data_IF_833356387212
#
_entry.id   IF_833356387212
#
_cell.length_a   1.000
_cell.length_b   1.000
_cell.length_c   1.000
_cell.angle_alpha   90.00
_cell.angle_beta   90.00
_cell.angle_gamma   90.00
#
_symmetry.space_group_name_H-M   'P 1'
#
loop_
_entity.id
_entity.type
_entity.pdbx_description
1 polymer ?
#
# COMPACT_ATOMS: atom_id res chain seq x y z
N UNK A 1 18.92 11.81 5.07
CA UNK A 1 18.62 9.94 5.02
C UNK A 1 19.96 8.99 5.57
N UNK A 2 19.67 8.50 6.51
CA UNK A 2 20.18 7.27 7.02
C UNK A 2 19.94 6.30 5.93
N UNK A 3 21.56 5.64 5.54
CA UNK A 3 21.24 4.43 4.99
C UNK A 3 21.75 3.68 6.12
N UNK A 4 21.25 1.94 6.18
CA UNK A 4 21.73 0.96 6.92
C UNK A 4 22.68 0.56 5.83
N UNK A 5 24.37 -0.05 6.33
CA UNK A 5 25.38 -0.57 5.46
C UNK A 5 24.95 -1.90 4.81
N UNK A 6 25.33 -2.10 3.59
CA UNK A 6 25.19 -3.28 2.97
C UNK A 6 24.80 -4.83 3.81
N UNK A 7 23.60 -5.26 3.79
CA UNK A 7 23.88 -6.78 4.34
C UNK A 7 22.82 -6.39 6.10
N UNK A 8 22.73 -5.02 6.76
CA UNK A 8 22.45 -5.23 7.84
C UNK A 8 20.53 -4.68 7.58
N UNK A 9 19.83 -5.33 8.43
CA UNK A 9 18.30 -4.61 8.49
C UNK A 9 18.14 -3.94 9.45
N UNK A 10 17.27 -2.77 9.13
CA UNK A 10 17.15 -1.84 9.91
C UNK A 10 16.27 -1.80 10.66
N UNK A 11 16.53 -2.08 12.09
CA UNK A 11 15.23 -1.65 12.91
C UNK A 11 14.63 -0.25 12.88
N UNK A 12 13.25 -0.28 12.08
CA UNK A 12 12.82 0.65 11.79
C UNK A 12 11.74 0.92 13.14
N UNK A 13 11.37 0.16 14.03
CA UNK A 13 10.94 0.54 15.13
C UNK A 13 11.64 1.46 16.38
N UNK A 14 12.99 0.77 16.57
CA UNK A 14 14.23 1.62 17.14
C UNK A 14 14.43 3.27 16.53
N UNK A 15 14.49 3.04 15.17
CA UNK A 15 14.87 4.10 14.34
C UNK A 15 13.57 5.26 14.56
N UNK A 16 12.36 4.87 14.95
CA UNK A 16 11.22 5.77 15.14
C UNK A 16 10.83 5.98 16.52
N UNK A 17 11.26 5.62 16.97
CA UNK A 17 11.55 5.91 18.67
C UNK A 17 12.55 6.98 19.17
N UNK A 18 13.88 6.68 17.98
CA UNK A 18 15.23 7.93 18.11
C UNK A 18 14.38 9.15 17.70
N UNK A 19 13.49 9.03 16.97
CA UNK A 19 12.85 9.83 15.73
C UNK A 19 11.80 10.91 17.01
N UNK A 20 12.19 9.94 17.62
CA UNK A 20 10.76 10.78 18.82
C UNK A 20 9.26 10.74 18.10
N UNK A 21 8.66 9.54 17.57
CA UNK A 21 7.53 9.43 17.03
C UNK A 21 6.80 8.97 18.67
N UNK A 22 5.60 9.30 18.05
CA UNK A 22 4.59 9.21 19.87
C UNK A 22 4.51 7.86 20.19
N UNK A 23 4.85 7.30 21.15
CA UNK A 23 4.85 5.99 21.87
C UNK A 23 3.46 5.27 21.66
N UNK A 24 2.66 5.97 22.20
CA UNK A 24 1.19 5.39 22.21
C UNK A 24 0.49 5.13 20.50
N UNK A 25 1.20 6.38 19.24
CA UNK A 25 0.76 5.60 17.89
C UNK A 25 1.49 4.33 17.55
N UNK A 26 2.68 4.31 18.54
CA UNK A 26 3.49 3.00 17.93
C UNK A 26 2.80 1.90 18.66
N UNK A 27 2.24 1.92 19.77
CA UNK A 27 1.53 0.59 20.63
C UNK A 27 0.07 0.45 19.32
N UNK A 28 -0.44 1.49 19.20
CA UNK A 28 -1.73 0.88 18.45
C UNK A 28 -1.47 0.46 16.83
N UNK A 29 -0.43 0.94 16.26
CA UNK A 29 -0.01 -0.11 15.16
C UNK A 29 0.59 -1.39 15.43
N UNK A 30 1.11 -2.02 16.59
CA UNK A 30 1.21 -2.89 17.23
C UNK A 30 -0.35 -3.67 17.55
N UNK A 31 -0.68 -2.96 18.01
CA UNK A 31 -2.71 -4.08 18.32
C UNK A 31 -2.75 -3.82 17.00
N UNK A 32 -2.67 -3.15 15.60
CA UNK A 32 -3.27 -3.34 14.57
C UNK A 32 -2.44 -4.22 13.83
N UNK A 33 -1.29 -4.89 14.22
CA UNK A 33 -0.45 -5.77 13.05
C UNK A 33 -1.48 -7.16 13.97
N UNK A 34 -0.92 -7.16 14.87
CA UNK A 34 -1.64 -8.31 16.06
C UNK A 34 -3.22 -8.97 15.23
N UNK A 35 -3.93 -7.78 14.90
CA UNK A 35 -5.47 -7.46 15.15
C UNK A 35 -5.70 -8.11 13.59
N UNK A 36 -4.75 -7.89 12.76
CA UNK A 36 -5.15 -8.19 10.60
C UNK A 36 -3.54 -9.23 10.73
N UNK A 37 -3.39 -10.05 10.99
CA UNK A 37 -2.34 -11.39 10.19
C UNK A 37 -2.70 -11.61 8.82
N UNK A 38 -1.22 -11.53 8.40
CA UNK A 38 -0.99 -11.21 6.89
C UNK A 38 -0.98 -12.93 6.87
N UNK A 39 -1.67 -13.54 5.25
CA UNK A 39 -1.94 -14.56 4.52
C UNK A 39 -0.02 -14.88 4.37
N UNK A 40 0.40 -16.46 4.38
CA UNK A 40 1.66 -16.73 4.43
C UNK A 40 2.10 -16.41 2.73
N UNK A 41 1.26 -16.49 1.73
CA UNK A 41 1.11 -15.78 0.49
C UNK A 41 1.85 -14.51 -0.01
N UNK A 42 1.17 -13.80 0.95
CA UNK A 42 1.32 -12.24 0.96
C UNK A 42 2.61 -11.90 1.84
N UNK A 43 3.23 -12.70 2.48
CA UNK A 43 4.04 -12.16 3.62
C UNK A 43 5.41 -11.52 3.02
N UNK A 44 5.74 -12.35 1.90
CA UNK A 44 7.12 -12.05 1.12
C UNK A 44 6.99 -10.70 0.32
N UNK A 45 5.61 -9.79 0.19
CA UNK A 45 5.63 -9.11 -0.26
C UNK A 45 5.69 -7.83 1.18
N UNK A 46 6.02 -8.19 2.07
CA UNK A 46 6.07 -7.02 3.61
C UNK A 46 7.49 -6.66 3.45
N UNK A 47 7.20 -4.60 2.87
CA UNK A 47 8.77 -4.37 2.62
C UNK A 47 10.15 -4.80 3.39
N UNK A 48 10.98 -4.54 3.64
CA UNK A 48 12.54 -4.16 4.19
C UNK A 48 12.98 -3.24 4.11
N UNK A 49 12.63 -2.25 4.39
CA UNK A 49 12.96 -0.98 4.18
C UNK A 49 14.82 -0.27 4.76
N UNK A 50 15.43 0.06 3.49
CA UNK A 50 16.59 0.18 3.67
C UNK A 50 16.76 1.85 3.88
N UNK A 51 15.95 2.57 3.98
CA UNK A 51 16.16 4.08 4.01
C UNK A 51 15.06 4.35 5.54
N UNK A 52 15.01 5.30 6.32
CA UNK A 52 14.13 5.72 7.02
C UNK A 52 13.65 7.46 6.26
N UNK A 53 12.10 7.42 6.73
CA UNK A 53 11.75 9.02 6.63
C UNK A 53 11.62 9.98 7.67
N UNK A 54 12.55 10.48 7.12
CA UNK A 54 12.57 11.87 8.79
C UNK A 54 11.85 12.68 7.88
N UNK A 55 10.49 13.28 9.20
CA UNK A 55 9.26 13.67 9.76
C UNK A 55 8.41 13.30 10.27
N UNK A 56 8.81 13.52 11.81
CA UNK A 56 7.55 13.07 12.84
C UNK A 56 6.46 13.35 12.67
N UNK A 57 6.06 14.91 12.39
CA UNK A 57 4.73 15.12 12.08
C UNK A 57 4.04 14.75 11.11
N UNK A 58 4.68 14.21 9.81
CA UNK A 58 4.12 13.50 8.29
C UNK A 58 3.88 12.57 8.51
N UNK A 59 5.13 11.41 9.67
CA UNK A 59 4.07 10.00 9.87
C UNK A 59 3.61 10.07 11.06
N UNK A 60 3.38 11.06 12.07
CA UNK A 60 2.16 10.52 12.98
C UNK A 60 1.26 10.88 12.06
N UNK A 61 0.63 11.88 11.42
CA UNK A 61 -0.37 12.29 10.49
C UNK A 61 -0.89 11.10 9.98
N UNK A 62 0.28 10.99 8.92
CA UNK A 62 -0.10 9.12 7.83
C UNK A 62 -0.44 8.69 8.68
N UNK A 63 -0.02 7.73 9.68
CA UNK A 63 -0.21 6.79 10.53
C UNK A 63 -1.28 6.79 11.36
N UNK A 64 -1.89 7.84 11.90
CA UNK A 64 -3.27 8.03 12.32
C UNK A 64 -4.18 8.33 11.35
N UNK A 65 -3.69 8.50 10.39
CA UNK A 65 -4.80 8.80 9.43
C UNK A 65 -5.31 7.29 8.40
N UNK A 66 -4.34 6.08 8.59
CA UNK A 66 -4.21 4.89 8.06
C UNK A 66 -4.69 3.96 9.33
N UNK A 67 -4.49 4.05 10.44
CA UNK A 67 -5.04 3.40 11.76
C UNK A 67 -6.69 3.62 11.71
N UNK A 68 -6.68 5.04 11.51
CA UNK A 68 -8.68 5.65 11.37
C UNK A 68 -9.30 5.15 10.10
N UNK A 69 -8.37 4.17 9.12
CA UNK A 69 -8.94 3.62 7.64
C UNK A 69 -8.65 4.60 6.62
N UNK A 70 -7.99 5.64 6.90
CA UNK A 70 -7.93 6.89 5.79
C UNK A 70 -7.28 6.42 4.34
N UNK A 71 -7.43 6.87 3.44
CA UNK A 71 -6.96 6.66 2.26
C UNK A 71 -5.75 7.91 2.58
N UNK A 72 -4.28 7.66 2.10
CA UNK A 72 -3.30 9.52 1.89
C UNK A 72 -3.10 9.01 0.39
N UNK A 73 -2.71 10.60 0.54
CA UNK A 73 -2.45 11.11 -0.87
C UNK A 73 -1.24 11.91 -0.80
N UNK A 74 -0.10 11.23 -0.95
CA UNK A 74 1.40 11.81 -0.72
C UNK A 74 1.63 13.25 -2.42
N UNK A 75 1.51 14.48 -1.86
CA UNK A 75 1.89 15.51 -2.67
C UNK A 75 3.15 16.32 -2.19
N UNK A 76 4.08 16.58 -3.36
CA UNK A 76 4.90 17.45 -3.04
C UNK A 76 5.80 17.41 -4.17
N UNK A 77 6.94 17.93 -3.98
CA UNK A 77 8.19 17.91 -4.96
C UNK A 77 8.53 16.60 -5.46
N UNK A 78 9.55 16.22 -6.51
CA UNK A 78 10.22 14.99 -6.63
C UNK A 78 11.15 14.87 -5.71
N UNK A 79 11.98 13.80 -5.15
CA UNK A 79 12.54 13.32 -4.28
C UNK A 79 12.52 13.55 -2.89
N UNK A 80 11.30 14.10 -2.79
CA UNK A 80 11.28 14.23 -1.45
C UNK A 80 11.24 12.83 0.00
N UNK A 81 10.60 11.97 -0.83
CA UNK A 81 11.44 10.90 0.31
C UNK A 81 9.44 10.15 0.05
N UNK A 82 8.81 10.24 -0.86
CA UNK A 82 7.27 9.91 -0.80
C UNK A 82 7.07 8.69 -0.87
N UNK A 83 8.01 7.66 -1.84
CA UNK A 83 7.92 6.31 -1.84
C UNK A 83 8.51 5.74 -0.83
N UNK A 84 9.74 6.36 -0.16
CA UNK A 84 10.56 6.24 0.82
C UNK A 84 9.53 6.09 2.44
N UNK A 85 8.85 7.13 2.54
CA UNK A 85 7.77 7.10 3.67
C UNK A 85 6.18 5.60 3.08
N UNK A 86 5.61 5.99 2.25
CA UNK A 86 4.81 4.79 1.63
C UNK A 86 5.39 3.35 2.15
N UNK A 87 6.80 3.17 1.91
CA UNK A 87 7.44 1.49 2.05
C UNK A 87 7.61 1.52 3.50
N UNK A 88 8.27 2.44 3.95
CA UNK A 88 7.80 2.53 5.73
C UNK A 88 7.05 2.48 6.89
N UNK A 89 5.73 3.55 6.20
CA UNK A 89 4.17 2.74 6.67
C UNK A 89 4.35 1.47 6.18
N UNK A 90 4.03 0.82 5.35
CA UNK A 90 4.01 -0.72 4.93
C UNK A 90 4.79 -1.41 5.68
N UNK A 91 5.98 -1.08 5.99
CA UNK A 91 6.64 -2.30 6.97
C UNK A 91 6.60 -2.18 8.36
N UNK A 92 6.54 -0.96 8.95
CA UNK A 92 5.26 -1.34 10.41
C UNK A 92 4.16 -1.62 10.31
N UNK A 93 2.80 -0.99 10.08
CA UNK A 93 1.92 -1.64 9.61
C UNK A 93 1.99 -3.04 9.41
N UNK A 94 3.26 -3.55 8.76
CA UNK A 94 3.24 -4.79 8.30
C UNK A 94 2.58 -5.62 7.99
N UNK A 95 2.18 -4.48 6.45
CA UNK A 95 1.07 -5.13 5.32
C UNK A 95 2.06 -5.37 4.12
N UNK A 96 1.57 -6.39 3.46
CA UNK A 96 2.14 -6.15 2.09
C UNK A 96 1.49 -5.47 1.13
N UNK A 97 2.97 -5.38 -0.08
CA UNK A 97 2.67 -3.75 -1.24
C UNK A 97 2.40 -4.08 -2.22
N UNK A 98 1.32 -3.32 -2.67
CA UNK A 98 0.72 -3.92 -4.25
C UNK A 98 1.45 -2.72 -5.02
N UNK A 99 2.63 -1.79 -5.41
CA UNK A 99 3.00 -0.74 -6.40
C UNK A 99 2.86 -0.67 -7.79
N UNK A 100 1.74 0.04 -8.21
CA UNK A 100 1.00 0.45 -9.11
C UNK A 100 2.39 1.55 -10.08
N UNK A 101 2.71 1.82 -10.67
CA UNK A 101 3.37 2.79 -11.60
C UNK A 101 2.52 3.03 -12.73
N UNK A 102 1.59 4.69 -12.58
CA UNK A 102 0.62 5.04 -13.40
C UNK A 102 1.32 5.73 -14.33
N UNK A 103 0.21 5.50 -15.71
CA UNK A 103 1.31 6.27 -17.06
C UNK A 103 -0.42 5.84 -17.74
N UNK A 104 0.01 6.65 -18.96
CA UNK A 104 -1.13 7.18 -19.98
C UNK A 104 -1.67 5.69 -20.28
N UNK A 105 -1.37 4.71 -20.66
CA UNK A 105 -2.08 3.38 -20.66
C UNK A 105 -2.19 2.61 -19.93
N UNK A 106 -2.21 2.68 -18.80
CA UNK A 106 -3.11 2.17 -17.73
C UNK A 106 -4.29 2.15 -17.62
N UNK A 107 -5.06 0.72 -17.60
CA UNK A 107 -6.67 0.74 -17.56
C UNK A 107 -7.34 -0.04 -16.96
N UNK A 108 -8.32 -0.03 -16.54
CA UNK A 108 -9.18 -0.85 -15.47
C UNK A 108 -8.91 -2.42 -15.54
N UNK A 109 -8.60 -2.74 -16.34
CA UNK A 109 -7.68 -4.65 -16.89
C UNK A 109 -6.21 -4.35 -16.14
N UNK A 110 -5.69 -3.32 -16.37
CA UNK A 110 -4.07 -3.52 -15.65
C UNK A 110 -4.18 -3.39 -14.15
N UNK A 111 -5.34 -2.74 -13.40
CA UNK A 111 -5.69 -2.31 -12.13
C UNK A 111 -6.64 -3.90 -11.13
N UNK A 112 -7.54 -4.02 -11.69
CA UNK A 112 -8.38 -4.95 -11.15
C UNK A 112 -7.93 -6.65 -11.72
N UNK A 113 -7.89 -6.42 -13.23
CA UNK A 113 -7.73 -7.92 -13.69
C UNK A 113 -8.38 -7.64 -14.89
N UNK A 114 -7.80 -9.36 -15.64
CA UNK A 114 -8.99 -9.57 -16.62
C UNK A 114 -9.13 -10.88 -17.51
N UNK A 115 -9.72 -11.72 -18.15
CA UNK A 115 -10.08 -12.59 -18.57
C UNK A 115 -8.71 -12.73 -19.47
N UNK A 116 -8.60 -14.20 -18.89
CA UNK A 116 -6.67 -14.92 -19.86
C UNK A 116 -7.83 -15.99 -20.18
N UNK A 117 -7.31 -16.64 -21.52
CA UNK A 117 -7.33 -17.92 -21.84
C UNK A 117 -5.96 -18.64 -20.70
N UNK A 118 -6.29 -20.05 -20.17
CA UNK A 118 -5.28 -20.47 -19.87
C UNK A 118 -6.31 -22.29 -20.06
N UNK A 119 -4.91 -23.10 -20.61
CA UNK A 119 -5.46 -24.36 -21.25
C UNK A 119 -7.08 -24.72 -21.53
N UNK A 120 -7.64 -23.44 -22.49
CA UNK A 120 -8.60 -23.64 -23.09
C UNK A 120 -9.99 -23.90 -22.24
N UNK A 121 -9.79 -22.66 -20.91
CA UNK A 121 -10.60 -22.06 -20.17
C UNK A 121 -10.53 -20.82 -19.92
N UNK A 122 -11.40 -20.24 -20.16
CA UNK A 122 -11.45 -18.65 -20.00
C UNK A 122 -11.42 -18.60 -18.08
N UNK A 123 -9.98 -17.86 -17.88
CA UNK A 123 -10.20 -17.56 -16.28
C UNK A 123 -9.43 -16.15 -15.76
N UNK A 124 -10.33 -15.99 -14.78
CA UNK A 124 -10.03 -14.74 -14.47
C UNK A 124 -8.36 -14.17 -13.75
N UNK A 125 -7.63 -13.35 -14.43
CA UNK A 125 -6.45 -13.15 -13.43
C UNK A 125 -6.76 -11.91 -12.64
N UNK A 126 -6.19 -11.48 -11.92
CA UNK A 126 -6.59 -10.55 -11.48
C UNK A 126 -5.53 -9.25 -11.13
N UNK A 127 -5.69 -8.52 -10.94
CA UNK A 127 -4.91 -7.34 -11.08
C UNK A 127 -4.41 -6.80 -9.96
N UNK A 128 -3.36 -5.95 -9.31
CA UNK A 128 -2.46 -5.94 -8.04
C UNK A 128 -3.65 -5.24 -7.28
N UNK A 129 -4.50 -4.19 -7.53
CA UNK A 129 -5.58 -3.88 -6.82
C UNK A 129 -6.63 -4.64 -6.13
N UNK A 130 -7.00 -5.89 -7.11
CA UNK A 130 -7.54 -6.78 -6.20
C UNK A 130 -6.70 -7.38 -5.65
N UNK A 131 -5.82 -8.39 -5.90
CA UNK A 131 -4.90 -9.26 -4.87
C UNK A 131 -4.81 -8.03 -3.81
N UNK A 132 -4.21 -7.33 -3.94
CA UNK A 132 -4.19 -5.92 -2.82
C UNK A 132 -5.52 -5.55 -1.15
N UNK A 133 -6.91 -5.36 -1.79
CA UNK A 133 -7.77 -5.74 -1.14
C UNK A 133 -7.85 -7.05 -0.72
N UNK A 134 -8.03 -8.19 -1.23
CA UNK A 134 -8.26 -9.88 -0.98
C UNK A 134 -7.26 -10.00 0.07
N UNK A 135 -5.90 -9.95 0.02
CA UNK A 135 -5.20 -10.31 0.61
C UNK A 135 -4.33 -8.76 2.32
N UNK A 136 -5.04 -7.85 1.90
CA UNK A 136 -5.46 -7.29 3.31
C UNK A 136 -3.82 -5.84 3.25
N UNK A 137 -3.66 -5.66 1.82
CA UNK A 137 -2.56 -5.02 1.75
C UNK A 137 -2.70 -3.43 1.47
N UNK A 138 -1.75 -2.79 1.45
CA UNK A 138 -1.44 -1.36 0.96
C UNK A 138 -0.87 -1.40 -0.85
N UNK A 139 -2.11 -0.92 -1.40
CA UNK A 139 -2.03 -0.36 -2.51
C UNK A 139 -1.35 0.75 -2.99
N UNK A 140 -0.06 0.85 -3.60
CA UNK A 140 0.23 1.93 -3.68
C UNK A 140 0.23 2.37 -5.32
N UNK A 141 0.04 3.60 -5.54
CA UNK A 141 -0.64 4.05 -6.88
C UNK A 141 0.67 5.18 -6.95
N UNK A 142 1.78 5.32 -7.77
CA UNK A 142 2.83 6.28 -7.88
C UNK A 142 2.18 6.73 -9.17
N UNK A 143 2.69 8.10 -9.66
CA UNK A 143 2.37 9.02 -10.43
C UNK A 143 0.73 9.08 -10.55
N UNK A 144 -0.06 9.66 -9.99
CA UNK A 144 -1.20 8.88 -9.92
C UNK A 144 -1.82 9.71 -10.57
N UNK A 145 -1.20 11.16 -10.97
CA UNK A 145 -1.52 12.30 -11.90
C UNK A 145 -1.35 12.06 -13.21
N UNK A 146 -0.60 11.24 -13.39
CA UNK A 146 -0.17 10.40 -14.97
C UNK A 146 -1.88 9.64 -15.76
N UNK A 147 -2.29 8.81 -15.05
CA UNK A 147 -3.54 8.28 -15.59
C UNK A 147 -4.85 8.98 -15.62
N UNK A 148 -5.05 8.24 -16.79
CA UNK A 148 -6.38 8.70 -17.33
C UNK A 148 -7.80 8.42 -16.37
N UNK A 149 -8.76 9.63 -16.26
CA UNK A 149 -9.40 9.31 -15.81
C UNK A 149 -10.31 7.95 -15.56
N UNK A 150 -10.69 7.29 -16.54
CA UNK A 150 -11.01 6.06 -16.85
C UNK A 150 -10.51 5.08 -15.95
N UNK A 151 -9.24 5.19 -15.99
CA UNK A 151 -8.78 4.48 -15.00
C UNK A 151 -8.68 4.43 -13.58
N UNK A 152 -8.84 5.79 -13.47
CA UNK A 152 -9.29 6.15 -11.78
C UNK A 152 -10.72 6.27 -11.54
N UNK A 153 -11.82 6.33 -12.28
CA UNK A 153 -12.58 5.54 -12.33
C UNK A 153 -13.20 4.13 -11.50
N UNK A 154 -12.77 3.18 -11.53
CA UNK A 154 -12.87 2.10 -11.20
C UNK A 154 -12.13 1.89 -9.43
N UNK A 155 -11.31 3.27 -9.11
CA UNK A 155 -11.04 3.05 -7.79
C UNK A 155 -11.76 3.66 -6.89
N UNK A 156 -13.00 4.15 -7.47
CA UNK A 156 -13.94 4.90 -6.71
C UNK A 156 -14.62 4.26 -5.69
N UNK A 157 -14.88 3.40 -6.00
CA UNK A 157 -15.85 2.28 -4.82
C UNK A 157 -14.84 1.96 -4.27
N UNK A 158 -13.49 1.92 -4.39
CA UNK A 158 -12.59 1.44 -3.69
C UNK A 158 -12.14 2.50 -2.34
N UNK A 159 -11.97 3.46 -2.97
CA UNK A 159 -11.49 4.98 -2.30
C UNK A 159 -12.55 5.26 -1.23
N UNK A 160 -13.99 5.35 -1.78
CA UNK A 160 -14.52 6.00 -1.00
C UNK A 160 -15.81 5.24 0.30
N UNK A 161 -16.43 5.76 0.87
CA UNK A 161 -16.55 4.80 2.47
C UNK A 161 -17.56 3.37 2.19
N UNK A 162 -17.95 3.24 0.75
CA UNK A 162 -18.23 1.74 0.12
C UNK A 162 -17.31 0.76 0.52
N UNK A 163 -15.57 0.97 0.26
CA UNK A 163 -14.77 0.22 0.30
C UNK A 163 -15.04 -1.23 -0.59
N UNK A 164 -15.43 -1.14 -1.92
CA UNK A 164 -15.76 -2.26 -2.92
C UNK A 164 -14.85 -2.18 -3.82
N UNK A 165 -14.65 -3.58 -4.50
CA UNK A 165 -14.29 -3.87 -5.69
C UNK A 165 -15.13 -4.30 -6.16
N UNK A 166 -15.73 -4.33 -7.28
CA UNK A 166 -16.92 -4.93 -7.99
C UNK A 166 -16.08 -5.49 -9.22
N UNK A 167 -15.94 -6.94 -9.50
CA UNK A 167 -15.25 -7.92 -10.53
C UNK A 167 -16.64 -8.11 -11.35
N UNK A 168 -16.76 -7.82 -12.38
CA UNK A 168 -18.10 -7.85 -12.90
C UNK A 168 -17.80 -9.44 -13.83
N UNK A 169 -19.04 -10.16 -13.32
CA UNK A 169 -19.09 -11.04 -13.47
C UNK A 169 -19.01 -12.33 -12.60
N UNK A 170 -17.92 -12.22 -11.74
CA UNK A 170 -17.22 -13.16 -10.29
C UNK A 170 -17.78 -12.58 -9.18
N UNK A 171 -17.28 -11.26 -8.54
CA UNK A 171 -17.62 -11.14 -7.39
C UNK A 171 -17.60 -9.85 -7.01
N UNK A 172 -18.02 -9.64 -5.92
CA UNK A 172 -17.60 -8.60 -4.81
C UNK A 172 -16.63 -8.71 -3.49
N UNK A 173 -15.33 -7.78 -4.13
CA UNK A 173 -14.60 -7.79 -2.87
C UNK A 173 -15.32 -6.91 -1.88
N UNK A 174 -14.89 -6.92 -0.37
CA UNK A 174 -15.48 -5.89 0.60
C UNK A 174 -14.10 -5.53 1.64
#
# INVERSE_FOLDING_TARGET
>A
IKTVKWGERMDIWKELQDEGIDTALLEEIRHFREAHPVPPEAQPRIPAPQCLYYGKEVWESAAAALLCGQHLLLAGPKATGKNVLAENLAAVFGRPVWDVSMYVNVDAAALIGADTLQKGEVVFREGPICRCARLGGFGVLDEVNMAKNEALAVLHATLDHRRVIDVPGYERIT
#
